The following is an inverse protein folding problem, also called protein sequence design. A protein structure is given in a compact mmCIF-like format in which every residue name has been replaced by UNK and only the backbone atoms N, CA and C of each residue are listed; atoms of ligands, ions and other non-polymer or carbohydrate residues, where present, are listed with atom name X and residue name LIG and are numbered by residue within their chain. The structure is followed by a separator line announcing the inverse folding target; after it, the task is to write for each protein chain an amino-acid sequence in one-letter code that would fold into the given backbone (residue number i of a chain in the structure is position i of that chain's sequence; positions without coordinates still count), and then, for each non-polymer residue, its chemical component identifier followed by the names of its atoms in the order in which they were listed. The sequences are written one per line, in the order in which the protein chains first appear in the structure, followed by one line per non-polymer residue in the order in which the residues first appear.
data_IF_001610463495
#
_entry.id   IF_001610463495
#
_cell.length_a   1.000
_cell.length_b   1.000
_cell.length_c   1.000
_cell.angle_alpha   90.00
_cell.angle_beta   90.00
_cell.angle_gamma   90.00
#
_symmetry.space_group_name_H-M   'P 1'
#
loop_
_entity.id
_entity.type
_entity.pdbx_description
1 polymer ?
#
# COMPACT_ATOMS: atom_id res chain seq x y z
N UNK A 1 15.44 -12.87 -6.50
CA UNK A 1 15.29 -12.01 -8.03
C UNK A 1 14.73 -11.00 -8.02
N UNK A 2 15.82 -9.78 -8.69
CA UNK A 2 15.82 -8.70 -8.96
C UNK A 2 14.50 -7.93 -9.24
N UNK A 3 13.57 -7.19 -8.77
CA UNK A 3 12.61 -6.13 -8.75
C UNK A 3 12.71 -5.62 -9.95
N UNK A 4 11.53 -5.98 -10.63
CA UNK A 4 11.13 -5.59 -12.25
C UNK A 4 9.76 -4.45 -11.75
N UNK A 5 10.48 -2.56 -11.47
CA UNK A 5 10.20 -1.96 -11.17
C UNK A 5 9.11 -1.09 -12.53
N UNK A 6 8.17 -0.77 -12.05
CA UNK A 6 7.37 0.02 -12.77
C UNK A 6 7.70 1.67 -13.07
N UNK A 7 7.76 2.31 -14.05
CA UNK A 7 8.50 3.53 -14.44
C UNK A 7 7.27 4.48 -15.07
N UNK A 8 6.23 3.87 -15.24
CA UNK A 8 5.04 4.69 -15.84
C UNK A 8 4.94 4.21 -16.94
N UNK A 9 6.04 3.60 -17.61
CA UNK A 9 5.46 2.92 -18.96
C UNK A 9 4.88 1.92 -19.06
N UNK A 10 4.04 1.39 -18.49
CA UNK A 10 3.10 -0.01 -18.14
C UNK A 10 4.20 -1.26 -18.73
N UNK A 11 5.08 -1.10 -17.55
CA UNK A 11 5.98 -2.64 -17.95
C UNK A 11 5.38 -3.61 -17.62
N UNK A 12 5.68 -4.82 -19.06
CA UNK A 12 5.20 -6.32 -18.65
C UNK A 12 6.21 -6.98 -17.47
N UNK A 13 5.17 -7.56 -16.48
CA UNK A 13 6.13 -8.11 -15.44
C UNK A 13 6.54 -7.24 -14.21
N UNK A 14 6.34 -6.05 -14.26
CA UNK A 14 6.58 -4.93 -13.46
C UNK A 14 5.69 -6.09 -12.17
N UNK A 15 6.87 -5.82 -11.21
CA UNK A 15 5.79 -6.44 -9.67
C UNK A 15 6.21 -5.69 -8.37
N UNK A 16 6.81 -4.15 -8.67
CA UNK A 16 6.82 -3.43 -7.94
C UNK A 16 6.60 -2.14 -8.43
N UNK A 17 5.99 -1.14 -7.45
CA UNK A 17 5.91 0.54 -7.89
C UNK A 17 7.27 1.25 -7.25
N UNK A 18 8.17 0.84 -6.23
CA UNK A 18 9.32 1.12 -5.75
C UNK A 18 10.41 0.13 -5.99
N UNK A 19 12.03 0.78 -6.72
CA UNK A 19 13.18 0.19 -6.12
C UNK A 19 13.37 0.17 -4.99
N UNK A 20 14.49 -0.63 -4.43
CA UNK A 20 14.84 -1.01 -3.30
C UNK A 20 15.68 0.55 -3.07
N UNK A 21 16.48 1.03 -4.06
CA UNK A 21 17.10 2.15 -4.04
C UNK A 21 16.13 3.42 -3.52
N UNK A 22 14.61 3.62 -4.25
CA UNK A 22 13.74 4.51 -3.69
C UNK A 22 13.28 4.43 -1.57
N UNK A 23 13.02 2.85 -1.56
CA UNK A 23 12.85 2.78 -0.41
C UNK A 23 13.75 3.43 0.79
N UNK A 24 15.01 2.49 0.14
CA UNK A 24 16.07 2.89 1.33
C UNK A 24 16.15 4.56 1.48
N UNK A 25 16.19 5.28 0.55
CA UNK A 25 16.40 6.56 0.37
C UNK A 25 14.83 7.40 1.15
N UNK A 26 13.59 7.06 0.64
CA UNK A 26 12.72 7.08 2.09
C UNK A 26 12.85 7.11 3.23
N UNK A 27 13.54 5.85 3.36
CA UNK A 27 13.43 5.38 5.63
C UNK A 27 15.11 6.38 5.73
N UNK A 28 16.14 6.31 5.08
CA UNK A 28 17.11 7.11 5.58
C UNK A 28 16.37 8.53 5.91
N UNK A 29 15.44 9.07 5.16
CA UNK A 29 15.12 10.55 5.54
C UNK A 29 14.33 10.66 6.56
N UNK A 30 13.99 9.28 7.42
CA UNK A 30 13.16 8.71 8.46
C UNK A 30 13.44 8.62 9.44
N UNK A 31 14.75 8.56 9.56
CA UNK A 31 15.42 8.12 10.92
C UNK A 31 15.00 7.79 12.25
N UNK A 32 13.74 8.72 12.28
CA UNK A 32 13.12 8.93 13.95
C UNK A 32 12.56 8.01 13.60
N UNK A 33 12.12 6.89 12.81
CA UNK A 33 10.65 5.77 12.69
C UNK A 33 11.71 4.67 12.67
N UNK A 34 10.78 4.06 13.69
CA UNK A 34 11.55 2.22 13.58
C UNK A 34 11.67 1.56 12.99
N UNK A 35 10.95 1.96 11.58
CA UNK A 35 10.53 0.89 10.67
C UNK A 35 11.88 1.52 9.52
N UNK A 36 12.94 2.55 9.90
CA UNK A 36 13.77 3.02 9.10
C UNK A 36 15.22 1.81 9.38
N UNK A 37 15.16 1.56 10.78
CA UNK A 37 15.93 0.71 11.26
C UNK A 37 15.71 -0.77 10.66
N UNK A 38 14.38 -1.09 10.42
CA UNK A 38 13.93 -2.55 10.34
C UNK A 38 14.34 -2.89 8.45
N UNK A 39 14.13 -1.64 7.95
CA UNK A 39 14.37 -1.72 6.51
C UNK A 39 15.87 -1.94 6.37
N UNK A 40 16.75 -1.21 7.20
CA UNK A 40 18.06 -0.91 7.14
C UNK A 40 18.56 -2.44 7.05
N UNK A 41 18.21 -3.06 7.94
CA UNK A 41 18.37 -4.11 8.48
C UNK A 41 18.58 -5.28 7.69
N UNK A 42 17.48 -5.35 6.52
CA UNK A 42 17.37 -5.99 6.21
C UNK A 42 18.19 -6.66 4.58
N UNK A 43 18.51 -7.91 4.50
CA UNK A 43 19.09 -8.35 3.11
C UNK A 43 18.15 -7.83 1.79
N UNK A 44 19.13 -7.77 0.92
CA UNK A 44 18.30 -7.44 -0.32
C UNK A 44 17.42 -8.35 -0.99
N UNK A 45 17.75 -9.56 -0.86
CA UNK A 45 16.69 -10.41 -1.46
C UNK A 45 15.12 -10.31 -0.43
N UNK A 46 15.64 -10.16 0.85
CA UNK A 46 13.82 -9.76 1.19
C UNK A 46 13.09 -8.27 1.42
N UNK A 47 14.21 -7.68 1.04
CA UNK A 47 13.96 -6.23 0.72
C UNK A 47 12.99 -6.39 -1.01
N UNK A 48 13.47 -7.07 -1.65
CA UNK A 48 12.66 -7.20 -2.92
C UNK A 48 11.10 -8.17 -2.88
N UNK A 49 11.88 -8.94 -1.76
CA UNK A 49 10.19 -10.08 -1.40
C UNK A 49 9.29 -9.11 -0.88
N UNK A 50 9.47 -7.80 0.16
CA UNK A 50 8.75 -6.99 0.69
C UNK A 50 7.85 -5.68 -0.08
N UNK A 51 8.73 -5.25 -1.11
CA UNK A 51 7.99 -4.33 -2.06
C UNK A 51 7.06 -5.07 -3.38
N UNK A 52 7.37 -6.26 -3.35
CA UNK A 52 6.72 -7.30 -3.78
C UNK A 52 5.35 -7.33 -3.33
N UNK A 53 5.35 -7.83 -2.05
CA UNK A 53 4.06 -7.82 -1.22
C UNK A 53 3.42 -6.63 -0.90
N UNK A 54 4.29 -5.36 -0.85
CA UNK A 54 3.55 -3.68 -0.53
C UNK A 54 2.64 -3.66 -1.67
N UNK A 55 3.31 -4.31 -2.85
CA UNK A 55 2.75 -3.51 -4.04
C UNK A 55 1.57 -4.21 -4.34
N UNK A 56 1.58 -5.78 -4.27
CA UNK A 56 0.37 -6.58 -4.55
C UNK A 56 -0.67 -6.55 -3.50
N UNK A 57 -0.53 -6.14 -2.30
CA UNK A 57 -1.22 -5.61 -1.35
C UNK A 57 -2.32 -4.69 -1.62
N UNK A 58 -1.48 -3.14 -1.99
CA UNK A 58 -2.21 -2.36 -2.34
C UNK A 58 -3.26 -2.48 -3.90
N UNK A 59 -2.41 -3.17 -4.61
CA UNK A 59 -3.33 -3.15 -5.78
C UNK A 59 -4.45 -3.64 -5.12
N UNK A 60 -4.30 -5.33 -4.57
CA UNK A 60 -5.85 -5.97 -4.12
C UNK A 60 -6.77 -4.89 -3.03
N UNK A 61 -6.19 -4.04 -2.52
CA UNK A 61 -6.82 -3.39 -1.48
C UNK A 61 -7.60 -2.34 -2.40
N UNK A 62 -6.81 -1.63 -2.73
CA UNK A 62 -7.38 -0.45 -3.30
C UNK A 62 -7.42 -0.08 -4.77
N UNK A 63 -6.80 -1.28 -5.59
CA UNK A 63 -7.29 -1.20 -7.27
C UNK A 63 -7.95 -1.03 -7.73
N UNK A 64 -9.73 -1.06 -7.00
CA UNK A 64 -10.81 -1.07 -7.76
C UNK A 64 -10.98 0.28 -6.80
N UNK A 65 -10.54 1.06 -6.63
CA UNK A 65 -11.03 2.12 -6.29
C UNK A 65 -9.52 3.50 -6.78
N UNK A 66 -8.94 3.17 -7.65
CA UNK A 66 -8.04 3.83 -8.05
C UNK A 66 -8.45 4.85 -9.68
N UNK A 67 -8.33 5.95 -9.74
CA UNK A 67 -9.08 6.56 -10.42
C UNK A 67 -8.75 6.27 -11.82
N UNK A 68 -9.32 6.69 -13.18
CA UNK A 68 -9.06 6.16 -14.49
C UNK A 68 -9.06 4.47 -14.04
N UNK A 69 -8.76 4.40 -16.07
CA UNK A 69 -8.93 3.35 -15.62
C UNK A 69 -7.58 2.56 -16.78
N UNK A 70 -7.29 1.17 -16.21
CA UNK A 70 -5.67 0.76 -16.43
C UNK A 70 -5.28 0.90 -17.72
N UNK A 71 -4.35 1.54 -18.25
CA UNK A 71 -3.49 1.99 -19.42
C UNK A 71 -3.42 1.18 -20.74
N UNK A 72 -3.16 -0.04 -19.91
CA UNK A 72 -2.45 -1.34 -20.98
C UNK A 72 -3.15 -2.27 -20.59
N UNK A 73 -3.61 -3.77 -21.18
CA UNK A 73 -3.60 -4.90 -20.99
C UNK A 73 -2.32 -5.79 -20.49
N UNK A 74 -1.36 -5.61 -21.25
CA UNK A 74 -0.16 -6.20 -20.54
C UNK A 74 0.91 -5.87 -19.71
N UNK A 75 0.43 -4.20 -19.09
CA UNK A 75 1.37 -3.61 -18.13
C UNK A 75 1.18 -4.93 -16.75
N UNK A 76 2.14 -4.89 -16.21
CA UNK A 76 2.29 -5.71 -14.85
C UNK A 76 1.60 -5.49 -13.64
N UNK A 77 1.52 -3.92 -13.30
CA UNK A 77 0.25 -3.79 -12.11
C UNK A 77 -0.63 -2.86 -12.58
N UNK A 78 -1.45 -2.59 -11.60
CA UNK A 78 -2.85 -1.66 -12.16
C UNK A 78 -2.67 0.01 -12.62
N UNK A 79 -1.63 0.36 -12.08
CA UNK A 79 -0.97 1.74 -12.72
C UNK A 79 0.24 1.02 -14.06
N UNK A 80 0.50 2.29 -14.39
CA UNK A 80 -0.27 3.47 -15.47
C UNK A 80 -1.47 3.73 -15.73
N UNK A 81 -2.68 4.67 -15.66
CA UNK A 81 -3.77 4.54 -16.00
C UNK A 81 -3.79 5.95 -16.63
N UNK A 82 -4.83 5.71 -17.61
CA UNK A 82 -5.88 6.42 -18.27
C UNK A 82 -6.81 7.30 -18.09
N UNK A 83 -6.85 8.58 -18.31
CA UNK A 83 -8.31 9.36 -17.74
C UNK A 83 -7.99 9.12 -16.10
N UNK A 84 -7.18 9.13 -15.27
CA UNK A 84 -6.97 9.65 -14.16
C UNK A 84 -6.55 10.81 -13.96
N UNK A 85 -7.66 11.53 -13.39
CA UNK A 85 -7.65 13.37 -12.88
C UNK A 85 -7.87 13.51 -11.16
N UNK A 86 -7.18 14.16 -11.13
CA UNK A 86 -7.35 14.82 -9.59
C UNK A 86 -8.64 15.48 -9.52
N UNK A 87 -8.80 15.84 -8.41
CA UNK A 87 -10.35 16.56 -7.90
C UNK A 87 -10.25 18.02 -8.77
N UNK A 88 -8.96 18.95 -9.35
CA UNK A 88 -8.98 19.91 -10.05
C UNK A 88 -9.11 19.70 -11.80
N UNK A 89 -9.10 18.04 -12.39
CA UNK A 89 -9.32 18.02 -13.37
C UNK A 89 -7.88 17.79 -14.37
N UNK A 90 -7.07 17.58 -13.40
CA UNK A 90 -5.47 17.81 -13.92
C UNK A 90 -5.02 16.29 -14.02
N UNK A 91 -4.78 15.89 -15.29
CA UNK A 91 -4.33 14.60 -15.29
C UNK A 91 -2.65 14.28 -14.82
N UNK A 92 -3.27 12.85 -13.79
CA UNK A 92 -2.35 12.51 -12.68
C UNK A 92 -1.08 11.98 -13.86
N UNK A 93 -0.22 12.04 -12.76
CA UNK A 93 1.26 11.12 -13.35
C UNK A 93 1.00 9.63 -13.64
N UNK A 94 1.70 9.06 -14.99
CA UNK A 94 1.68 7.87 -14.90
C UNK A 94 2.23 7.13 -13.81
N UNK A 95 3.11 7.16 -13.01
CA UNK A 95 3.18 6.86 -11.35
C UNK A 95 3.25 8.05 -10.85
N UNK A 96 1.82 7.17 -10.35
CA UNK A 96 2.00 8.92 -8.95
C UNK A 96 2.88 8.47 -7.64
N UNK A 97 3.71 9.07 -7.23
CA UNK A 97 4.47 9.23 -6.13
C UNK A 97 3.72 8.73 -4.58
N UNK A 98 2.35 8.46 -4.68
CA UNK A 98 2.07 8.21 -3.45
C UNK A 98 1.95 6.89 -3.57
N UNK A 99 2.10 6.13 -4.47
CA UNK A 99 2.26 4.44 -4.86
C UNK A 99 3.32 4.05 -4.69
N UNK A 100 4.27 5.02 -4.75
CA UNK A 100 6.44 4.88 -4.45
C UNK A 100 6.37 5.18 -2.70
N UNK A 101 5.80 5.80 -2.37
CA UNK A 101 5.64 6.23 -0.85
C UNK A 101 4.90 5.48 -0.62
N UNK A 102 3.31 4.68 -0.72
CA UNK A 102 2.89 3.39 0.43
C UNK A 102 3.68 2.41 0.01
N UNK A 103 4.02 2.00 -1.43
CA UNK A 103 4.96 1.03 -1.32
C UNK A 103 6.39 0.86 0.03
N UNK A 104 7.33 1.97 0.12
CA UNK A 104 8.03 2.05 0.99
C UNK A 104 7.68 2.06 2.36
N UNK A 105 6.51 2.34 3.00
CA UNK A 105 5.41 2.67 4.26
C UNK A 105 5.50 1.01 4.19
N UNK A 106 4.80 0.27 3.33
CA UNK A 106 3.96 -1.16 3.46
C UNK A 106 5.18 -1.97 3.50
N UNK A 107 6.31 -2.19 2.60
CA UNK A 107 7.47 -2.71 2.83
C UNK A 107 8.29 -2.87 3.75
N UNK A 108 8.44 -1.75 4.51
CA UNK A 108 9.22 -1.79 5.85
C UNK A 108 8.32 -3.05 6.68
N UNK A 109 6.91 -2.85 6.44
CA UNK A 109 6.10 -3.38 7.52
C UNK A 109 6.06 -4.88 7.11
N UNK A 110 5.95 -5.28 5.93
CA UNK A 110 6.04 -6.82 5.63
C UNK A 110 7.40 -7.40 5.50
N UNK A 111 9.12 -6.93 6.22
CA UNK A 111 9.73 -7.21 6.95
C UNK A 111 9.39 -8.36 8.29
N UNK A 112 8.43 -7.48 9.24
CA UNK A 112 8.28 -7.51 10.43
C UNK A 112 7.17 -8.78 9.93
N UNK A 113 6.00 -8.36 9.71
CA UNK A 113 5.00 -9.43 9.62
C UNK A 113 4.32 -9.81 8.18
N UNK A 114 3.50 -10.24 7.71
CA UNK A 114 2.61 -10.33 6.65
C UNK A 114 1.67 -9.19 6.54
N UNK A 115 1.46 -8.29 5.60
CA UNK A 115 0.24 -7.67 5.38
C UNK A 115 -0.86 -8.05 5.55
N UNK A 116 -1.17 -8.85 4.80
CA UNK A 116 -2.40 -10.04 4.56
C UNK A 116 -2.08 -11.07 5.46
N UNK A 117 -2.70 -11.05 6.91
CA UNK A 117 -2.98 -12.56 7.26
C UNK A 117 -4.10 -13.54 6.25
N UNK A 118 -3.67 -14.74 6.36
CA UNK A 118 -5.12 -15.45 5.74
C UNK A 118 -6.16 -15.66 6.69
N UNK A 119 -7.09 -15.43 6.57
CA UNK A 119 -8.38 -15.99 7.52
C UNK A 119 -8.36 -17.28 8.14
N UNK A 120 -7.61 -17.52 8.76
CA UNK A 120 -7.86 -18.81 9.56
C UNK A 120 -9.58 -19.18 9.60
N UNK A 121 -10.30 -19.91 9.17
CA UNK A 121 -11.52 -19.88 9.44
C UNK A 121 -12.12 -20.91 10.69
N UNK A 122 -11.48 -20.54 11.99
CA UNK A 122 -11.88 -21.25 13.32
C UNK A 122 -13.27 -20.74 13.73
N UNK A 123 -13.98 -21.52 14.43
CA UNK A 123 -14.80 -21.74 15.06
C UNK A 123 -14.73 -20.22 15.95
N UNK A 124 -15.48 -20.11 17.25
CA UNK A 124 -15.71 -19.27 17.46
C UNK A 124 -14.42 -19.09 18.53
N UNK A 125 -14.14 -17.68 17.95
CA UNK A 125 -12.55 -17.13 18.32
C UNK A 125 -12.95 -16.29 19.55
N UNK A 126 -12.50 -16.45 20.79
CA UNK A 126 -12.93 -15.51 21.99
C UNK A 126 -11.67 -14.34 22.19
N UNK A 127 -11.16 -13.87 21.68
CA UNK A 127 -9.88 -13.35 21.68
C UNK A 127 -8.82 -13.56 20.53
N UNK A 128 -8.62 -12.64 20.06
CA UNK A 128 -7.18 -12.37 18.74
C UNK A 128 -6.62 -10.83 18.83
N UNK A 129 -5.20 -10.84 19.80
CA UNK A 129 -4.58 -9.74 19.59
C UNK A 129 -3.77 -9.37 18.62
N UNK A 130 -4.09 -8.53 17.01
CA UNK A 130 -2.77 -7.92 16.46
C UNK A 130 -2.44 -6.81 16.30
N UNK A 131 -1.01 -7.09 17.12
CA UNK A 131 -0.31 -5.44 17.33
C UNK A 131 0.68 -4.82 15.85
N UNK A 132 -0.18 -3.97 15.52
CA UNK A 132 0.53 -3.38 13.98
C UNK A 132 1.34 -2.70 15.19
N UNK A 133 2.28 -2.47 15.18
CA UNK A 133 3.34 -0.64 15.54
C UNK A 133 2.83 0.40 14.99
N UNK A 134 2.37 0.93 16.36
CA UNK A 134 2.20 2.81 16.03
C UNK A 134 0.48 2.58 15.93
N UNK A 135 -0.28 1.93 15.50
CA UNK A 135 -2.04 1.90 15.76
C UNK A 135 -2.41 1.24 16.03
N UNK A 136 -2.88 1.23 17.81
CA UNK A 136 -3.47 0.47 17.94
C UNK A 136 -4.80 0.89 18.75
N UNK A 137 -5.53 0.61 17.53
CA UNK A 137 -7.22 1.09 18.19
C UNK A 137 -7.77 -0.22 18.12
N UNK A 138 -7.94 0.10 19.95
CA UNK A 138 -8.69 -0.66 20.44
C UNK A 138 -10.32 -0.35 20.25
N UNK A 139 -10.94 -0.92 19.04
CA UNK A 139 -12.65 -1.27 19.58
C UNK A 139 -12.81 -2.07 19.49
N UNK A 140 -13.68 -2.58 21.02
CA UNK A 140 -14.83 -3.30 21.31
C UNK A 140 -15.78 -3.92 20.58
N UNK A 141 -15.84 -5.02 19.36
CA UNK A 141 -16.84 -5.48 18.35
C UNK A 141 -17.14 -6.70 19.23
N UNK A 142 -18.40 -6.20 18.90
CA UNK A 142 -19.20 -8.01 19.36
C UNK A 142 -19.34 -8.96 18.31
N UNK A 143 -19.53 -9.89 18.94
CA UNK A 143 -19.30 -11.86 18.67
C UNK A 143 -19.27 -11.56 17.25
N UNK A 144 -18.25 -11.61 16.67
CA UNK A 144 -18.06 -12.13 14.92
C UNK A 144 -17.06 -11.62 14.44
N UNK A 145 -16.65 -10.27 14.91
CA UNK A 145 -15.84 -9.31 14.50
C UNK A 145 -14.10 -10.03 13.61
N UNK A 146 -13.94 -9.75 12.34
CA UNK A 146 -12.28 -9.92 12.19
C UNK A 146 -11.62 -8.55 12.66
N UNK A 147 -10.26 -9.09 12.86
CA UNK A 147 -9.24 -8.24 13.02
C UNK A 147 -8.47 -8.36 12.30
N UNK A 148 -8.56 -7.53 10.73
CA UNK A 148 -7.44 -7.33 9.82
C UNK A 148 -6.37 -6.14 10.36
N UNK A 149 -5.47 -5.85 9.86
CA UNK A 149 -4.52 -4.87 10.17
C UNK A 149 -4.98 -3.87 9.11
N UNK A 150 -5.45 -2.72 9.71
CA UNK A 150 -5.67 -1.44 9.09
C UNK A 150 -4.42 -0.63 9.02
N UNK A 151 -4.12 -0.40 7.57
CA UNK A 151 -2.96 0.64 7.69
C UNK A 151 -3.30 2.00 7.15
N UNK A 152 -3.98 2.57 8.49
CA UNK A 152 -5.10 4.39 8.38
C UNK A 152 -3.73 4.97 7.37
N UNK A 153 -2.57 4.93 7.78
CA UNK A 153 -1.68 5.78 6.97
C UNK A 153 -1.51 5.89 5.47
N UNK A 154 -1.92 4.77 5.15
CA UNK A 154 -1.57 4.33 3.36
C UNK A 154 -3.06 5.00 2.82
N UNK A 155 -3.91 5.25 3.92
CA UNK A 155 -5.27 5.78 3.33
C UNK A 155 -5.14 7.01 2.91
N UNK A 156 -4.40 7.58 4.04
CA UNK A 156 -4.26 8.82 3.89
C UNK A 156 -3.55 9.66 2.37
N UNK A 157 -2.45 8.30 2.20
CA UNK A 157 -0.93 8.59 1.05
C UNK A 157 -1.64 8.68 0.11
N UNK A 158 -2.61 7.59 -0.24
CA UNK A 158 -3.06 7.10 -1.53
C UNK A 158 -4.72 8.20 -1.42
N UNK A 159 -5.27 8.39 -0.94
CA UNK A 159 -6.53 9.61 -1.35
C UNK A 159 -6.53 10.39 -2.07
N UNK A 160 -5.51 11.15 -2.68
CA UNK A 160 -5.26 11.62 -3.88
C UNK A 160 -5.96 10.75 -5.30
N UNK A 161 -5.30 9.44 -5.17
CA UNK A 161 -5.69 8.98 -6.61
C UNK A 161 -6.56 8.14 -6.60
N UNK A 162 -7.60 8.30 -5.49
CA UNK A 162 -8.57 7.15 -4.90
C UNK A 162 -9.62 7.88 -5.67
N UNK A 163 -10.81 7.25 -6.05
CA UNK A 163 -12.09 7.69 -6.41
C UNK A 163 -13.22 8.02 -5.24
N UNK A 164 -12.97 8.02 -3.75
CA UNK A 164 -13.65 8.57 -2.47
C UNK A 164 -14.49 7.46 -2.12
N UNK A 165 -14.91 6.19 -2.77
CA UNK A 165 -15.59 5.08 -2.87
C UNK A 165 -14.99 3.82 -2.01
N UNK A 166 -13.97 4.09 -1.39
CA UNK A 166 -13.21 2.96 -0.37
C UNK A 166 -13.71 3.06 0.86
N UNK A 167 -13.96 2.40 1.69
CA UNK A 167 -13.95 2.25 3.33
C UNK A 167 -13.13 3.03 3.83
N UNK A 168 -13.87 3.70 4.75
CA UNK A 168 -13.04 4.72 5.30
C UNK A 168 -12.44 6.26 4.82
N UNK A 169 -12.98 6.07 3.49
CA UNK A 169 -12.51 7.09 2.54
C UNK A 169 -13.28 8.31 3.83
N UNK A 170 -12.15 9.50 4.32
CA UNK A 170 -12.68 10.75 4.68
C UNK A 170 -13.34 11.56 3.77
N UNK A 171 -14.75 11.89 4.38
CA UNK A 171 -15.30 13.27 3.73
C UNK A 171 -14.20 13.97 3.20
N UNK A 172 -14.54 14.05 2.00
CA UNK A 172 -13.63 15.28 1.45
C UNK A 172 -14.88 16.45 1.49
N UNK A 173 -13.84 17.19 2.87
CA UNK A 173 -15.07 19.19 2.70
C UNK A 173 -14.41 19.39 1.21
N UNK A 174 -15.36 19.27 0.38
CA UNK A 174 -16.13 19.72 -0.62
C UNK A 174 -16.37 21.05 -0.44
N UNK A 175 -15.72 22.15 -0.19
CA UNK A 175 -16.87 23.94 -0.67
C UNK A 175 -16.90 23.77 -1.98
N UNK A 176 -18.12 23.38 -2.06
CA UNK A 176 -19.28 23.83 -3.69
C UNK A 176 -19.52 25.38 -3.23
#
# INVERSE_FOLDING_TARGET
MALTVETGAGVAGADSYASQAFISTYWAARTHNTLAATWAGADSDKMDGAAREATAYLDAIYGQFYRGVRAGYLQGLLWPRSRALDDEGMPMPDLPPELMVAVAELAARALSAPLASDAEIHGPITAQTVKVDVISESTEYGEGARLEPKYGAIDGILAPILNGAQPGAQPSWNWR
#
